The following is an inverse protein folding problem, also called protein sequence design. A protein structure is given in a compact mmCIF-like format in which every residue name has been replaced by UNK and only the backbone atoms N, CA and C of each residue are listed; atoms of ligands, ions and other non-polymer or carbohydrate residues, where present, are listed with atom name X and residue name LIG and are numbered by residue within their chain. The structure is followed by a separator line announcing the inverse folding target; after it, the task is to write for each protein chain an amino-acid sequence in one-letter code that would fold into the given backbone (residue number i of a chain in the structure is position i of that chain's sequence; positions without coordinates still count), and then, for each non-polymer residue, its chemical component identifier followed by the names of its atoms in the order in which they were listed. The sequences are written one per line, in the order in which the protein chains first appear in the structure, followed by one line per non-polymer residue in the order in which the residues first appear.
data_IF_982448237806
#
_entry.id   IF_982448237806
#
_cell.length_a   1.000
_cell.length_b   1.000
_cell.length_c   1.000
_cell.angle_alpha   90.00
_cell.angle_beta   90.00
_cell.angle_gamma   90.00
#
_symmetry.space_group_name_H-M   'P 1'
#
loop_
_entity.id
_entity.type
_entity.pdbx_description
1 polymer ?
#
# COMPACT_ATOMS: atom_id res chain seq x y z
N UNK A 1 7.69 -24.94 -20.64
CA UNK A 1 6.52 -24.28 -21.49
C UNK A 1 5.95 -23.36 -20.57
N UNK A 2 5.54 -23.69 -19.39
CA UNK A 2 4.90 -23.07 -18.25
C UNK A 2 5.92 -21.86 -17.81
N UNK A 3 7.08 -22.38 -17.30
CA UNK A 3 7.83 -21.54 -16.43
C UNK A 3 8.69 -19.85 -17.39
N UNK A 4 8.62 -20.24 -18.72
CA UNK A 4 8.71 -19.40 -20.05
C UNK A 4 7.44 -18.34 -19.62
N UNK A 5 6.46 -18.66 -19.77
CA UNK A 5 5.23 -17.75 -20.03
C UNK A 5 5.06 -16.98 -18.63
N UNK A 6 5.20 -17.61 -17.23
CA UNK A 6 5.32 -17.11 -15.96
C UNK A 6 6.58 -16.12 -16.23
N UNK A 7 7.70 -15.87 -16.68
CA UNK A 7 8.71 -14.88 -16.98
C UNK A 7 8.33 -13.83 -17.86
N UNK A 8 7.22 -14.02 -19.00
CA UNK A 8 7.13 -13.21 -19.85
C UNK A 8 6.17 -12.32 -18.88
N UNK A 9 4.93 -13.32 -18.22
CA UNK A 9 3.79 -12.47 -17.40
C UNK A 9 4.83 -11.62 -16.89
N UNK A 10 5.58 -12.03 -15.80
CA UNK A 10 6.04 -11.33 -14.58
C UNK A 10 6.65 -9.80 -15.10
N UNK A 11 7.20 -9.94 -16.28
CA UNK A 11 7.80 -8.99 -17.52
C UNK A 11 6.77 -7.86 -18.28
N UNK A 12 5.15 -8.54 -18.27
CA UNK A 12 5.04 -7.64 -18.96
C UNK A 12 3.43 -7.23 -18.06
N UNK A 13 3.66 -7.51 -16.34
CA UNK A 13 3.23 -6.99 -15.28
C UNK A 13 3.46 -5.97 -14.55
N UNK A 14 5.48 -5.95 -14.72
CA UNK A 14 6.01 -5.18 -14.43
C UNK A 14 5.87 -3.91 -15.19
N UNK A 15 5.89 -3.79 -16.50
CA UNK A 15 5.52 -2.96 -17.36
C UNK A 15 4.32 -2.30 -17.54
N UNK A 16 3.19 -3.27 -17.04
CA UNK A 16 1.52 -2.87 -16.36
C UNK A 16 1.96 -1.90 -15.22
N UNK A 17 2.33 -2.34 -14.58
CA UNK A 17 2.63 -1.56 -13.03
C UNK A 17 3.69 -0.06 -13.27
N UNK A 18 4.63 -0.34 -14.33
CA UNK A 18 5.32 1.46 -14.70
C UNK A 18 4.05 2.17 -15.24
N UNK A 19 3.14 1.70 -16.07
CA UNK A 19 2.97 2.19 -17.03
C UNK A 19 1.16 2.72 -16.52
N UNK A 20 1.08 1.77 -15.20
CA UNK A 20 -0.27 2.16 -14.41
C UNK A 20 0.33 3.49 -13.40
N UNK A 21 1.61 3.07 -12.86
CA UNK A 21 1.97 4.49 -12.28
C UNK A 21 2.27 5.76 -12.99
N UNK A 22 3.22 5.89 -14.15
CA UNK A 22 3.02 6.86 -15.28
C UNK A 22 1.74 7.44 -15.88
N UNK A 23 0.90 6.52 -15.65
CA UNK A 23 -0.29 7.32 -17.03
C UNK A 23 -1.62 6.67 -15.99
N UNK A 24 -2.46 7.49 -16.20
CA UNK A 24 -4.10 7.29 -15.23
C UNK A 24 -4.53 6.03 -16.67
N UNK A 25 -3.92 5.49 -17.21
CA UNK A 25 -4.87 4.69 -18.16
C UNK A 25 -5.08 2.96 -18.04
N UNK A 26 -6.02 2.76 -17.81
CA UNK A 26 -6.38 1.25 -17.64
C UNK A 26 -6.13 0.58 -18.85
N UNK A 27 -5.24 1.21 -19.90
CA UNK A 27 -4.89 0.22 -21.30
C UNK A 27 -4.00 -1.38 -20.88
N UNK A 28 -3.70 -2.11 -19.85
CA UNK A 28 -3.42 -3.05 -18.79
C UNK A 28 -4.08 -3.59 -18.62
N UNK A 29 -5.87 -3.63 -18.51
CA UNK A 29 -6.47 -4.04 -17.78
C UNK A 29 -6.93 -5.89 -18.57
N UNK A 30 -6.18 -5.62 -20.07
CA UNK A 30 -6.27 -6.81 -20.43
C UNK A 30 -5.06 -7.83 -19.90
N UNK A 31 -4.04 -7.66 -19.84
CA UNK A 31 -2.96 -8.02 -19.33
C UNK A 31 -3.35 -8.52 -17.93
N UNK A 32 -3.83 -8.13 -17.36
CA UNK A 32 -4.27 -8.21 -15.87
C UNK A 32 -5.19 -9.22 -16.03
N UNK A 33 -5.96 -9.40 -16.92
CA UNK A 33 -7.19 -10.34 -16.98
C UNK A 33 -6.35 -11.61 -17.53
N UNK A 34 -5.44 -11.46 -18.19
CA UNK A 34 -4.65 -12.33 -18.91
C UNK A 34 -3.77 -13.52 -17.98
N UNK A 35 -3.37 -12.56 -17.70
CA UNK A 35 -2.22 -13.20 -15.99
C UNK A 35 -2.91 -13.50 -14.69
N UNK A 36 -4.56 -13.21 -14.75
CA UNK A 36 -4.91 -13.56 -13.24
C UNK A 36 -5.82 -15.27 -14.07
N UNK A 37 -6.11 -15.28 -15.04
CA UNK A 37 -6.96 -16.38 -15.71
C UNK A 37 -5.62 -17.17 -15.63
N UNK A 38 -4.12 -17.17 -16.17
CA UNK A 38 -3.22 -17.69 -16.37
C UNK A 38 -2.53 -18.24 -14.45
N UNK A 39 -2.33 -17.14 -14.04
CA UNK A 39 -2.47 -17.61 -12.59
C UNK A 39 -3.67 -18.59 -11.74
N UNK A 40 -4.82 -18.18 -11.92
CA UNK A 40 -5.90 -19.52 -11.67
C UNK A 40 -5.66 -20.99 -12.09
N UNK A 41 -5.07 -21.01 -13.43
CA UNK A 41 -4.96 -22.18 -13.61
C UNK A 41 -3.30 -22.59 -13.33
N UNK A 42 -2.57 -21.76 -13.13
CA UNK A 42 -1.21 -21.88 -12.68
C UNK A 42 -1.53 -22.85 -10.91
N UNK A 43 -2.65 -22.39 -10.38
CA UNK A 43 -2.74 -22.83 -8.68
C UNK A 43 -3.42 -24.18 -9.11
N UNK A 44 -4.03 -24.12 -9.77
CA UNK A 44 -4.75 -25.42 -10.22
C UNK A 44 -3.62 -27.14 -10.34
N UNK A 45 -2.27 -26.70 -10.94
CA UNK A 45 -1.70 -27.10 -11.52
C UNK A 45 -0.66 -27.42 -10.05
N UNK A 46 -0.41 -28.35 -9.60
CA UNK A 46 0.25 -28.71 -8.26
C UNK A 46 1.93 -28.79 -8.50
N UNK A 47 2.09 -27.92 -9.48
CA UNK A 47 3.53 -27.89 -9.17
C UNK A 47 4.58 -27.14 -8.48
N UNK A 48 5.49 -27.71 -7.90
CA UNK A 48 6.00 -26.74 -6.76
C UNK A 48 6.18 -25.24 -7.06
N UNK A 49 5.58 -24.67 -5.75
CA UNK A 49 5.94 -22.95 -5.96
C UNK A 49 7.22 -22.16 -5.85
N UNK A 50 7.61 -22.30 -7.35
CA UNK A 50 8.85 -21.78 -8.14
C UNK A 50 8.92 -20.33 -7.77
N UNK A 51 10.20 -19.61 -7.73
CA UNK A 51 10.31 -18.27 -7.42
C UNK A 51 9.31 -17.71 -8.15
N UNK A 52 9.53 -17.73 -9.76
CA UNK A 52 8.74 -17.04 -10.51
C UNK A 52 7.71 -17.20 -10.38
N UNK A 53 6.58 -17.80 -10.01
CA UNK A 53 4.76 -18.28 -9.51
C UNK A 53 4.84 -17.27 -8.20
N UNK A 54 5.91 -17.11 -7.25
CA UNK A 54 5.59 -16.29 -6.14
C UNK A 54 5.53 -14.64 -6.84
N UNK A 55 7.32 -14.18 -7.71
CA UNK A 55 7.00 -12.90 -8.14
C UNK A 55 5.80 -12.75 -8.62
N UNK A 56 5.22 -13.70 -9.78
CA UNK A 56 3.64 -13.72 -10.25
C UNK A 56 2.48 -12.81 -9.33
N UNK A 57 2.69 -13.67 -8.55
CA UNK A 57 0.93 -13.52 -7.57
C UNK A 57 1.23 -11.58 -6.89
N UNK A 58 2.76 -11.63 -6.28
CA UNK A 58 3.06 -10.44 -5.62
C UNK A 58 2.85 -9.35 -6.38
N UNK A 59 3.47 -9.38 -7.81
CA UNK A 59 3.17 -8.63 -8.79
C UNK A 59 1.40 -8.08 -8.92
N UNK A 60 0.92 -9.74 -8.96
CA UNK A 60 -0.75 -9.48 -8.97
C UNK A 60 -1.40 -8.78 -8.21
N UNK A 61 -0.51 -8.78 -6.60
CA UNK A 61 -1.51 -8.25 -5.46
C UNK A 61 -0.58 -6.39 -5.50
N UNK A 62 0.38 -6.61 -6.06
CA UNK A 62 1.16 -4.85 -6.01
C UNK A 62 0.50 -4.24 -7.57
N UNK A 63 -0.40 -4.63 -8.73
CA UNK A 63 -1.16 -4.20 -9.58
C UNK A 63 -2.37 -3.78 -8.63
N UNK A 64 -3.04 -4.63 -7.67
CA UNK A 64 -4.76 -4.47 -7.62
C UNK A 64 -4.42 -3.45 -6.38
N UNK A 65 -3.51 -3.27 -5.13
CA UNK A 65 -2.87 -2.14 -4.52
C UNK A 65 -3.42 -0.90 -5.51
N UNK A 66 -2.20 -0.99 -6.57
CA UNK A 66 -2.08 0.23 -7.31
C UNK A 66 -3.52 0.82 -7.42
N UNK A 67 -4.53 0.06 -8.06
CA UNK A 67 -5.69 0.27 -8.79
C UNK A 67 -6.68 0.65 -7.54
N UNK A 68 -6.39 0.27 -6.32
CA UNK A 68 -7.34 0.68 -5.69
C UNK A 68 -7.19 1.91 -4.70
N UNK A 69 -5.70 2.36 -5.37
CA UNK A 69 -5.06 3.53 -4.77
C UNK A 69 -5.88 4.92 -5.67
N UNK A 70 -5.72 4.51 -6.48
CA UNK A 70 -5.73 5.31 -8.07
C UNK A 70 -7.40 5.48 -7.53
N UNK A 71 -7.98 4.46 -7.35
CA UNK A 71 -9.68 4.49 -7.51
C UNK A 71 -9.86 5.29 -5.78
N UNK A 72 -9.15 5.91 -5.34
CA UNK A 72 -9.57 6.70 -4.40
C UNK A 72 -10.20 5.33 -2.83
N UNK A 73 -9.79 4.64 -3.20
CA UNK A 73 -10.24 2.99 -1.90
C UNK A 73 -9.32 3.13 -1.22
N UNK A 74 -8.51 4.29 -0.48
CA UNK A 74 -7.42 4.16 0.62
C UNK A 74 -8.07 3.17 1.88
N UNK A 75 -8.89 3.06 1.77
CA UNK A 75 -8.84 1.98 3.18
C UNK A 75 -8.25 0.68 2.85
N UNK A 76 -9.10 0.19 1.79
CA UNK A 76 -8.83 -1.50 1.16
C UNK A 76 -7.26 -1.06 0.35
N UNK A 77 -6.81 -0.50 0.06
CA UNK A 77 -5.63 -0.05 -0.28
C UNK A 77 -4.83 -0.36 0.87
N UNK A 78 -5.03 0.24 1.99
CA UNK A 78 -4.39 0.35 3.39
C UNK A 78 -4.21 -1.65 4.03
N UNK A 79 -5.03 -1.81 3.59
CA UNK A 79 -5.48 -3.50 3.88
C UNK A 79 -4.72 -3.90 2.85
N UNK A 80 -4.77 -4.09 2.30
CA UNK A 80 -3.51 -4.61 0.46
C UNK A 80 -2.15 -4.93 0.94
N UNK A 81 -1.45 -3.48 1.20
CA UNK A 81 -0.34 -3.35 1.85
C UNK A 81 0.20 -4.13 2.41
N UNK A 82 -0.94 -4.07 3.83
CA UNK A 82 -0.64 -4.94 5.00
C UNK A 82 0.04 -6.29 5.12
N UNK A 83 -1.56 -6.73 4.50
CA UNK A 83 -1.13 -8.42 3.64
C UNK A 83 -0.16 -8.54 3.38
N UNK A 84 0.19 -7.80 2.30
CA UNK A 84 1.78 -7.94 0.86
C UNK A 84 2.75 -8.14 1.70
N UNK A 85 3.00 -7.51 3.10
CA UNK A 85 3.66 -7.63 3.85
C UNK A 85 5.08 -7.35 3.09
N UNK A 86 5.01 -6.67 1.99
CA UNK A 86 6.35 -5.80 1.51
C UNK A 86 7.40 -4.78 2.51
N UNK A 87 6.40 -4.35 3.13
CA UNK A 87 7.05 -2.94 3.80
C UNK A 87 7.06 -3.49 5.56
N UNK A 88 7.63 -2.49 6.39
CA UNK A 88 7.62 -2.88 7.40
C UNK A 88 6.52 -1.72 8.23
N UNK A 89 5.28 -2.54 9.12
CA UNK A 89 4.48 -1.26 9.33
C UNK A 89 5.09 -1.18 11.34
N UNK A 90 5.61 -2.66 11.48
CA UNK A 90 6.05 -2.47 13.06
C UNK A 90 7.82 -2.30 12.90
N UNK A 91 8.73 -2.08 14.29
CA UNK A 91 9.83 -1.92 14.28
C UNK A 91 10.42 -3.34 14.34
N UNK A 92 9.71 -4.95 14.36
CA UNK A 92 10.26 -5.90 14.73
C UNK A 92 10.42 -6.45 13.37
N UNK A 93 9.76 -5.40 12.17
CA UNK A 93 9.50 -6.54 10.95
C UNK A 93 11.00 -5.72 9.80
N UNK A 94 11.27 -4.85 10.34
CA UNK A 94 12.46 -3.97 9.72
C UNK A 94 13.26 -5.15 9.39
N UNK A 95 14.20 -5.45 10.05
CA UNK A 95 15.44 -6.72 9.67
C UNK A 95 14.80 -7.79 8.97
N UNK A 96 13.76 -8.28 8.80
CA UNK A 96 13.04 -9.42 8.21
C UNK A 96 12.54 -8.79 6.92
N UNK A 97 12.25 -7.60 6.66
CA UNK A 97 12.04 -6.78 5.18
C UNK A 97 13.29 -6.50 4.25
N UNK A 98 14.35 -6.28 5.27
CA UNK A 98 15.43 -6.06 4.75
C UNK A 98 16.48 -7.32 4.19
N UNK A 99 16.34 -8.83 5.08
CA UNK A 99 16.68 -9.69 4.35
C UNK A 99 15.96 -10.09 3.09
N UNK A 100 14.22 -9.95 2.88
CA UNK A 100 13.50 -10.60 2.10
C UNK A 100 13.85 -9.74 0.94
N UNK A 101 14.24 -8.56 0.88
CA UNK A 101 14.42 -7.69 -0.48
C UNK A 101 15.44 -8.16 -1.24
N UNK A 102 16.59 -8.73 -0.41
CA UNK A 102 17.80 -9.30 -1.18
C UNK A 102 17.08 -10.67 -2.11
N UNK A 103 15.80 -11.21 -1.68
CA UNK A 103 15.16 -12.39 -2.38
C UNK A 103 14.07 -12.71 -3.25
N UNK A 104 13.95 -11.19 -3.60
CA UNK A 104 12.98 -10.34 -4.32
C UNK A 104 13.55 -10.44 -5.82
N UNK A 105 13.02 -9.98 -6.91
CA UNK A 105 13.28 -10.51 -8.71
C UNK A 105 13.07 -8.85 -9.14
N UNK A 106 13.95 -8.95 -9.85
CA UNK A 106 14.63 -7.35 -10.23
C UNK A 106 12.78 -6.53 -10.88
N UNK A 107 12.08 -7.39 -10.74
CA UNK A 107 10.28 -6.84 -11.37
C UNK A 107 10.03 -6.37 -10.08
N UNK A 108 10.17 -6.93 -8.78
CA UNK A 108 9.30 -6.01 -7.42
C UNK A 108 10.41 -5.09 -7.24
N UNK A 109 11.88 -4.97 -7.04
CA UNK A 109 12.92 -4.48 -6.95
C UNK A 109 12.47 -2.92 -7.51
N UNK A 110 12.47 -3.10 -8.83
CA UNK A 110 12.26 -1.64 -9.86
C UNK A 110 10.95 -0.82 -9.14
N UNK A 111 9.93 -1.47 -9.19
CA UNK A 111 8.56 -1.10 -8.59
C UNK A 111 9.17 -0.59 -6.90
N UNK A 112 9.64 -0.83 -6.36
CA UNK A 112 9.67 -1.10 -5.02
C UNK A 112 9.65 0.57 -4.33
N UNK A 113 10.73 1.45 -4.81
CA UNK A 113 10.99 2.82 -4.39
C UNK A 113 9.16 3.57 -4.94
N UNK A 114 8.27 3.19 -5.75
CA UNK A 114 6.98 3.63 -6.33
C UNK A 114 5.81 3.18 -5.41
N UNK A 115 5.72 1.96 -4.66
CA UNK A 115 5.33 1.39 -3.82
C UNK A 115 5.64 2.23 -2.30
N UNK A 116 7.04 2.37 -1.95
CA UNK A 116 7.04 3.02 -1.09
C UNK A 116 6.70 4.43 -0.85
N UNK A 117 6.57 5.44 -1.53
CA UNK A 117 5.99 6.72 -1.91
C UNK A 117 4.64 6.35 -1.83
N UNK A 118 4.01 5.67 -2.79
CA UNK A 118 2.47 5.74 -3.02
C UNK A 118 1.89 5.25 -1.13
N UNK A 119 2.68 4.20 -0.59
CA UNK A 119 2.29 3.86 0.40
C UNK A 119 2.47 4.87 1.69
N UNK A 120 3.22 5.83 1.60
CA UNK A 120 3.92 6.75 2.56
C UNK A 120 2.38 7.89 1.98
N UNK A 121 2.31 8.14 0.74
CA UNK A 121 1.26 8.85 0.12
C UNK A 121 -0.48 8.91 0.55
N UNK A 122 -0.63 7.22 0.75
CA UNK A 122 -1.71 6.84 1.27
C UNK A 122 -2.06 7.21 2.95
N UNK A 123 -0.86 6.77 3.32
CA UNK A 123 -0.96 7.02 4.68
C UNK A 123 -0.48 8.72 5.35
N UNK A 124 -0.52 9.66 4.80
CA UNK A 124 -0.70 10.64 4.31
C UNK A 124 -1.96 11.24 4.37
N UNK A 125 -2.58 11.00 3.37
CA UNK A 125 -4.09 10.99 3.03
C UNK A 125 -4.83 10.42 4.04
N UNK A 126 -4.72 9.34 4.46
CA UNK A 126 -5.66 8.49 5.65
C UNK A 126 -5.26 9.71 7.29
N UNK A 127 -4.29 9.85 7.08
CA UNK A 127 -3.69 10.95 8.07
C UNK A 127 -4.62 12.03 8.22
N UNK A 128 -4.32 12.66 7.52
CA UNK A 128 -5.42 14.32 7.09
C UNK A 128 -6.69 13.71 6.76
N UNK A 129 -7.61 12.79 6.38
CA UNK A 129 -8.71 12.81 6.60
C UNK A 129 -9.27 12.04 7.86
N UNK A 130 -8.47 11.49 8.58
CA UNK A 130 -9.29 11.30 10.30
C UNK A 130 -9.03 12.92 11.03
N UNK A 131 -7.51 13.01 10.88
CA UNK A 131 -7.46 14.86 11.29
C UNK A 131 -8.53 15.70 11.12
N UNK A 132 -9.31 16.16 9.46
CA UNK A 132 -10.00 16.87 9.17
C UNK A 132 -11.40 16.61 9.95
N UNK A 133 -11.53 15.04 10.12
CA UNK A 133 -12.41 14.01 11.22
C UNK A 133 -13.04 14.70 12.29
N UNK A 134 -11.70 14.88 13.22
CA UNK A 134 -11.34 15.05 14.69
C UNK A 134 -11.64 16.58 14.47
N UNK A 135 -10.96 17.27 13.56
CA UNK A 135 -11.09 19.15 13.80
C UNK A 135 -13.24 19.22 13.92
N UNK A 136 -13.73 18.41 13.00
CA UNK A 136 -15.07 18.29 12.79
C UNK A 136 -15.96 18.25 14.01
N UNK A 137 -15.50 17.01 14.90
CA UNK A 137 -16.34 16.70 15.83
C UNK A 137 -16.33 17.08 17.18
N UNK A 138 -14.33 18.44 17.05
CA UNK A 138 -14.14 19.15 18.21
C UNK A 138 -14.70 20.47 18.17
N UNK A 139 -15.18 21.07 16.86
CA UNK A 139 -15.99 21.83 16.54
C UNK A 139 -17.48 22.01 17.10
N UNK A 140 -18.21 20.64 16.99
CA UNK A 140 -19.48 20.33 17.50
C UNK A 140 -20.05 20.33 18.91
N UNK A 141 -18.69 20.20 19.69
CA UNK A 141 -19.20 19.95 20.91
C UNK A 141 -19.65 20.80 21.96
N UNK A 142 -19.34 21.95 21.20
CA UNK A 142 -19.55 23.39 22.13
C UNK A 142 -21.16 23.88 22.08
N UNK A 143 -21.87 23.43 21.42
CA UNK A 143 -23.38 23.75 21.47
C UNK A 143 -24.44 23.11 21.86
N UNK A 144 -24.62 23.15 23.06
CA UNK A 144 -26.08 22.92 23.63
C UNK A 144 -26.86 21.60 23.33
N UNK A 145 -27.35 20.56 24.80
CA UNK A 145 -28.60 20.61 24.47
C UNK A 145 -28.97 19.11 24.08
N UNK A 146 -29.48 18.28 25.45
CA UNK A 146 -30.56 17.08 25.75
C UNK A 146 -31.30 17.53 24.50
N UNK A 147 -32.05 16.19 24.04
CA UNK A 147 -33.17 15.29 24.28
C UNK A 147 -33.41 13.76 22.93
N UNK A 148 -33.75 12.80 23.68
CA UNK A 148 -34.28 11.92 22.46
C UNK A 148 -33.82 11.64 21.57
N UNK A 149 -33.35 10.27 21.62
CA UNK A 149 -34.04 8.93 20.70
C UNK A 149 -33.80 8.59 19.49
N UNK A 150 -33.20 7.33 19.01
CA UNK A 150 -33.36 7.06 18.01
C UNK A 150 -32.89 6.67 16.70
N UNK A 151 -32.35 6.07 16.52
CA UNK A 151 -31.06 5.46 15.27
C UNK A 151 -29.96 5.56 14.90
N UNK A 152 -28.56 5.24 16.08
CA UNK A 152 -27.15 5.21 15.58
C UNK A 152 -26.87 3.29 16.33
N UNK A 153 -27.26 2.33 15.82
CA UNK A 153 -26.49 1.06 15.46
C UNK A 153 -25.40 0.76 14.36
N UNK A 154 -24.84 1.47 13.45
CA UNK A 154 -23.67 1.06 12.66
C UNK A 154 -22.76 1.63 12.39
N UNK A 155 -22.29 2.88 13.16
CA UNK A 155 -21.62 3.69 13.47
C UNK A 155 -20.04 4.20 14.06
N UNK A 156 -20.82 2.93 15.38
CA UNK A 156 -19.86 3.12 16.86
C UNK A 156 -19.13 1.67 17.51
N UNK A 157 -18.37 1.26 16.08
CA UNK A 157 -16.85 0.32 15.97
C UNK A 157 -15.46 0.64 15.68
N UNK A 158 -15.74 2.26 15.05
CA UNK A 158 -14.37 2.76 14.80
C UNK A 158 -14.38 4.48 15.26
N UNK A 159 -15.60 4.92 16.43
CA UNK A 159 -15.38 6.21 17.07
C UNK A 159 -14.57 6.44 18.14
N UNK A 160 -14.00 5.32 18.95
CA UNK A 160 -13.80 5.40 20.07
C UNK A 160 -12.14 5.68 19.93
N UNK A 161 -11.34 5.38 19.23
CA UNK A 161 -9.61 4.92 19.35
C UNK A 161 -8.85 6.37 17.55
N UNK A 162 -10.23 7.10 17.56
CA UNK A 162 -9.39 7.86 15.99
C UNK A 162 -8.14 8.29 16.19
N UNK A 163 -7.85 8.90 17.86
CA UNK A 163 -6.24 9.41 17.78
C UNK A 163 -5.57 8.21 17.75
N UNK A 164 -5.81 6.95 18.39
CA UNK A 164 -5.13 5.96 18.21
C UNK A 164 -4.69 5.45 16.97
N UNK A 165 -5.65 5.95 16.31
CA UNK A 165 -4.95 5.22 14.46
C UNK A 165 -4.39 6.24 13.82
N UNK A 166 -4.38 7.64 14.03
CA UNK A 166 -3.41 8.42 14.11
C UNK A 166 -2.12 8.35 14.58
N UNK A 167 -1.91 8.08 15.64
CA UNK A 167 -0.78 7.95 16.52
C UNK A 167 0.31 6.52 15.55
N UNK A 168 -1.12 5.61 15.35
CA UNK A 168 -0.21 4.17 15.01
C UNK A 168 0.20 4.55 13.38
N UNK A 169 -0.72 5.36 12.92
CA UNK A 169 -0.08 5.42 11.58
C UNK A 169 1.53 6.57 11.42
N UNK A 170 1.44 7.78 12.58
CA UNK A 170 3.11 8.05 12.52
C UNK A 170 3.71 7.15 12.90
N UNK A 171 3.61 6.31 13.96
CA UNK A 171 5.04 5.54 14.20
C UNK A 171 5.34 4.20 13.27
N UNK A 172 4.16 4.54 12.15
CA UNK A 172 4.16 3.42 10.97
C UNK A 172 4.90 3.98 10.09
N UNK A 173 4.77 5.31 10.09
CA UNK A 173 5.53 6.02 8.92
C UNK A 173 7.14 6.17 9.23
N UNK A 174 7.35 6.40 11.26
CA UNK A 174 8.65 6.19 11.56
C UNK A 174 9.34 5.15 11.08
N UNK A 175 8.68 3.77 11.78
CA UNK A 175 8.88 2.65 10.88
C UNK A 175 9.25 2.80 9.61
N UNK A 176 8.77 2.97 8.36
CA UNK A 176 9.03 2.95 6.90
C UNK A 176 10.52 3.87 6.96
N UNK A 177 10.11 5.38 7.46
CA UNK A 177 11.41 5.94 7.32
C UNK A 177 12.98 5.37 7.65
N UNK A 178 12.83 4.66 9.00
CA UNK A 178 13.70 4.02 9.85
C UNK A 178 14.22 3.13 8.22
N UNK A 179 13.19 2.05 8.04
CA UNK A 179 13.58 1.43 6.98
C UNK A 179 14.47 1.79 5.63
N UNK A 180 13.61 3.04 5.10
CA UNK A 180 14.07 4.05 3.94
C UNK A 180 15.69 4.27 4.01
N UNK A 181 16.18 4.49 5.51
CA UNK A 181 17.70 4.88 6.03
C UNK A 181 18.51 3.46 5.78
N UNK A 182 17.87 2.59 5.96
CA UNK A 182 18.58 0.91 5.88
C UNK A 182 18.74 0.63 4.76
N UNK A 183 17.83 1.09 3.88
CA UNK A 183 17.15 0.44 2.55
C UNK A 183 18.56 0.43 1.82
N UNK A 184 18.98 -1.13 0.88
CA UNK A 184 20.57 -1.17 0.21
C UNK A 184 20.35 -0.67 -1.30
N UNK A 185 18.80 0.50 -1.62
CA UNK A 185 18.55 0.52 -3.05
C UNK A 185 18.82 2.04 -3.11
N UNK A 186 19.05 2.41 -4.32
CA UNK A 186 19.63 3.58 -4.42
C UNK A 186 18.37 4.54 -5.25
N UNK A 187 17.63 5.00 -4.07
CA UNK A 187 16.64 5.75 -4.51
C UNK A 187 16.59 6.95 -5.51
N UNK A 188 15.80 7.71 -6.52
CA UNK A 188 16.16 8.91 -7.16
C UNK A 188 15.58 9.51 -6.40
N UNK A 189 16.90 10.74 -6.58
CA UNK A 189 16.40 11.90 -5.83
C UNK A 189 14.91 12.31 -5.12
N UNK A 190 14.41 12.46 -6.40
CA UNK A 190 12.93 13.30 -6.83
C UNK A 190 12.05 11.91 -5.60
N UNK A 191 12.02 10.96 -5.66
CA UNK A 191 11.21 9.93 -4.87
C UNK A 191 11.92 10.32 -3.22
N UNK A 192 13.27 10.44 -3.16
CA UNK A 192 13.65 11.19 -1.79
C UNK A 192 13.42 11.97 -1.07
N UNK A 193 12.62 13.58 -2.13
CA UNK A 193 12.21 14.44 -2.09
C UNK A 193 10.66 14.35 -1.17
N UNK A 194 10.17 13.69 -2.23
CA UNK A 194 8.23 13.57 -2.37
C UNK A 194 8.44 12.41 -1.18
N UNK A 195 8.99 11.41 -0.83
CA UNK A 195 9.03 11.15 0.87
C UNK A 195 9.03 11.73 2.44
N UNK A 196 10.46 12.55 1.97
CA UNK A 196 10.61 13.77 2.54
C UNK A 196 9.53 14.64 3.19
N UNK A 197 8.75 15.04 2.12
CA UNK A 197 7.57 16.06 2.22
C UNK A 197 6.19 15.24 2.58
N UNK A 198 6.38 14.10 2.27
CA UNK A 198 5.15 13.18 2.65
C UNK A 198 5.63 12.82 4.41
N UNK A 199 6.33 12.65 4.15
CA UNK A 199 6.22 12.31 5.99
C UNK A 199 6.41 13.26 6.74
N UNK A 200 6.96 14.71 6.34
CA UNK A 200 6.20 15.88 7.09
C UNK A 200 5.26 15.89 6.93
N UNK A 201 4.37 16.11 6.14
CA UNK A 201 2.67 16.26 6.20
C UNK A 201 2.04 15.10 7.16
N UNK A 202 2.85 13.71 7.35
CA UNK A 202 2.38 12.99 8.01
C UNK A 202 2.43 13.54 9.64
N UNK A 203 4.01 14.40 9.76
CA UNK A 203 4.37 14.73 11.32
C UNK A 203 3.47 16.01 11.66
N UNK A 204 3.34 17.01 10.75
CA UNK A 204 2.46 18.25 10.75
C UNK A 204 1.40 17.94 10.94
N UNK A 205 0.71 17.10 10.41
CA UNK A 205 -0.74 16.62 10.57
C UNK A 205 -1.53 16.52 11.87
N UNK A 206 -0.91 17.22 12.73
CA UNK A 206 -1.40 17.86 14.69
C UNK A 206 -1.93 19.27 14.41
#
# INVERSE_FOLDING_TARGET
KSRQACSIYNRLLSEAIRTLISSNTSAASNVLTSARTFASRLSLIQNEIDRLTNTLYILLDIYTYIEFFKSQQFERAYEIIQKLSLLPFAHTQIDQCLESINYYSSEIIDSYPDIILMTLTLMAILASVEYKSTLNISNQHLLLSSTSSFDQRTSNILSTNKQGLLDELKRQADVLFRYLGLLPIKLHNHVHVQLMECFSRIKNAC
#
